data_IF_202727223771
#
_entry.id   IF_202727223771
#
_cell.length_a   1.000
_cell.length_b   1.000
_cell.length_c   1.000
_cell.angle_alpha   90.00
_cell.angle_beta   90.00
_cell.angle_gamma   90.00
#
_symmetry.space_group_name_H-M   'P 1'
#
loop_
_entity.id
_entity.type
_entity.pdbx_description
1 polymer ?
#
# COMPACT_ATOMS: atom_id res chain seq x y z
N UNK A 1 11.97 -15.93 9.35
CA UNK A 1 10.69 -15.23 9.53
C UNK A 1 9.76 -15.09 10.55
N UNK A 2 8.70 -14.25 10.18
CA UNK A 2 7.40 -14.49 11.24
C UNK A 2 6.95 -14.99 11.21
N UNK A 3 6.41 -16.24 10.39
CA UNK A 3 5.99 -17.66 9.87
C UNK A 3 6.09 -18.63 10.82
N UNK A 4 7.84 -18.47 11.04
CA UNK A 4 8.15 -19.75 11.94
C UNK A 4 8.50 -19.50 13.45
N UNK A 5 8.05 -17.88 13.85
CA UNK A 5 8.20 -17.81 15.07
C UNK A 5 7.18 -17.86 15.94
N UNK A 6 6.96 -18.18 16.96
CA UNK A 6 5.81 -18.55 18.06
C UNK A 6 5.08 -16.82 17.77
N UNK A 7 3.78 -16.78 18.23
CA UNK A 7 2.89 -15.63 17.26
C UNK A 7 2.76 -14.65 19.00
N UNK A 8 2.95 -15.31 19.95
CA UNK A 8 3.33 -13.92 21.21
C UNK A 8 4.33 -13.23 20.69
N UNK A 9 5.53 -14.26 20.66
CA UNK A 9 6.82 -13.43 20.30
C UNK A 9 6.84 -12.48 19.20
N UNK A 10 6.31 -12.83 17.91
CA UNK A 10 5.82 -11.79 16.63
C UNK A 10 5.38 -10.93 17.07
N UNK A 11 3.82 -11.10 18.04
CA UNK A 11 3.22 -9.52 18.54
C UNK A 11 4.24 -8.69 19.49
N UNK A 12 4.83 -9.47 20.39
CA UNK A 12 5.86 -8.26 20.82
C UNK A 12 6.82 -7.47 19.91
N UNK A 13 7.17 -8.55 18.83
CA UNK A 13 8.73 -7.48 17.95
C UNK A 13 7.59 -6.15 17.23
N UNK A 14 6.78 -6.47 16.84
CA UNK A 14 5.94 -5.39 15.92
C UNK A 14 5.51 -4.77 17.01
N UNK A 15 5.19 -4.68 18.28
CA UNK A 15 4.78 -4.13 18.90
C UNK A 15 6.12 -3.18 19.47
N UNK A 16 7.20 -3.50 19.67
CA UNK A 16 8.47 -3.31 19.85
C UNK A 16 9.01 -2.00 18.63
N UNK A 17 8.91 -2.58 17.54
CA UNK A 17 9.42 -1.86 16.05
C UNK A 17 8.44 -0.54 16.06
N UNK A 18 6.69 -1.00 15.99
CA UNK A 18 5.67 0.13 15.99
C UNK A 18 6.03 1.15 16.97
N UNK A 19 6.51 0.83 18.27
CA UNK A 19 6.88 2.11 19.38
C UNK A 19 7.89 2.96 18.56
N UNK A 20 9.32 2.01 18.78
CA UNK A 20 10.33 2.89 17.90
C UNK A 20 9.66 4.01 17.14
N UNK A 21 9.09 3.27 15.94
CA UNK A 21 8.57 4.17 14.42
C UNK A 21 7.58 5.71 15.24
N UNK A 22 6.67 5.24 16.17
CA UNK A 22 6.23 6.07 16.85
C UNK A 22 6.82 7.36 17.37
N UNK A 23 7.65 6.79 18.06
CA UNK A 23 8.65 8.04 18.70
C UNK A 23 9.54 8.63 17.94
N UNK A 24 10.05 8.21 16.62
CA UNK A 24 10.19 9.36 15.64
C UNK A 24 9.75 10.12 15.20
N UNK A 25 8.26 9.45 14.45
CA UNK A 25 7.35 10.50 13.88
C UNK A 25 6.51 11.05 14.09
N UNK A 26 6.22 10.64 15.64
CA UNK A 26 5.15 11.51 16.26
C UNK A 26 3.68 11.43 16.10
N UNK A 27 3.52 10.12 15.10
CA UNK A 27 2.53 10.32 14.73
C UNK A 27 1.83 8.66 15.05
N UNK A 28 0.76 7.85 14.75
CA UNK A 28 0.41 6.47 14.83
C UNK A 28 0.97 5.66 13.89
N UNK A 29 1.68 4.63 13.75
CA UNK A 29 2.08 3.98 12.48
C UNK A 29 0.73 2.46 12.58
N UNK A 30 0.42 2.76 11.51
CA UNK A 30 -0.88 1.97 11.04
C UNK A 30 -0.32 0.75 9.96
N UNK A 31 0.83 0.87 9.40
CA UNK A 31 0.89 0.04 8.14
C UNK A 31 2.31 -1.06 8.48
N UNK A 32 2.22 -2.29 7.54
CA UNK A 32 3.10 -3.25 7.78
C UNK A 32 3.71 -3.22 6.47
N UNK A 33 4.65 -4.14 6.73
CA UNK A 33 5.60 -4.86 5.38
C UNK A 33 5.74 -6.46 5.83
N UNK A 34 5.55 -7.55 5.73
CA UNK A 34 5.73 -8.38 6.40
C UNK A 34 7.16 -9.21 5.61
N UNK A 35 7.89 -8.92 6.46
CA UNK A 35 9.60 -9.14 6.58
C UNK A 35 9.72 -10.66 5.59
N UNK A 36 10.12 -10.30 4.57
CA UNK A 36 10.43 -11.42 3.29
C UNK A 36 9.43 -11.74 2.67
N UNK A 37 8.48 -10.90 3.24
CA UNK A 37 6.73 -11.16 2.50
C UNK A 37 6.13 -12.26 2.94
N UNK A 38 6.66 -12.68 3.65
CA UNK A 38 5.81 -14.58 4.27
C UNK A 38 4.67 -14.00 5.36
N UNK A 39 3.69 -13.92 4.88
CA UNK A 39 2.48 -13.55 5.33
C UNK A 39 1.77 -15.15 5.84
N UNK A 40 1.34 -15.56 6.66
CA UNK A 40 0.49 -16.65 6.91
C UNK A 40 -1.21 -16.10 7.60
N UNK A 41 -2.81 -16.69 7.94
CA UNK A 41 -3.21 -16.27 8.37
C UNK A 41 -3.17 -16.08 9.89
N UNK A 42 -2.33 -16.39 10.73
CA UNK A 42 -2.33 -16.13 11.81
C UNK A 42 -1.50 -15.14 12.18
N UNK A 43 -0.58 -14.79 11.29
CA UNK A 43 0.24 -13.27 11.40
C UNK A 43 -0.75 -12.43 11.15
N UNK A 44 -1.55 -12.28 9.98
CA UNK A 44 -2.40 -11.40 9.63
C UNK A 44 -3.68 -11.18 10.50
N UNK A 45 -4.32 -12.15 11.37
CA UNK A 45 -4.73 -12.21 12.40
C UNK A 45 -4.99 -11.29 13.30
N UNK A 46 -3.46 -10.89 13.93
CA UNK A 46 -2.85 -10.84 15.07
C UNK A 46 -2.99 -9.23 14.68
N UNK A 47 -2.49 -8.95 13.74
CA UNK A 47 -1.93 -7.30 13.49
C UNK A 47 -3.09 -6.08 13.62
N UNK A 48 -4.44 -6.42 13.29
CA UNK A 48 -5.56 -5.47 13.66
C UNK A 48 -5.36 -5.06 15.28
N UNK A 49 -5.20 -6.20 16.13
CA UNK A 49 -5.05 -6.44 17.66
C UNK A 49 -3.95 -5.50 18.02
N UNK A 50 -3.01 -5.36 17.21
CA UNK A 50 -1.59 -4.44 17.37
C UNK A 50 -1.81 -3.04 16.78
N UNK A 51 -3.18 -2.68 16.22
CA UNK A 51 -3.25 -1.53 15.72
C UNK A 51 -3.19 -1.14 14.12
N UNK A 52 -2.64 -2.72 13.39
CA UNK A 52 -1.90 -2.30 11.91
C UNK A 52 -3.28 -2.22 11.43
N UNK A 53 -3.59 -1.68 10.19
CA UNK A 53 -4.50 -1.70 9.61
C UNK A 53 -4.33 -1.73 7.59
N UNK A 54 -3.37 -1.84 7.42
CA UNK A 54 -2.83 -2.75 6.24
C UNK A 54 -1.59 -2.99 6.50
N UNK A 55 -1.00 -4.10 5.71
CA UNK A 55 0.00 -4.87 5.56
C UNK A 55 0.43 -5.35 3.56
N UNK A 56 1.87 -4.78 3.62
CA UNK A 56 1.97 -5.20 2.11
C UNK A 56 2.97 -6.51 2.02
N UNK A 57 2.74 -7.07 0.68
CA UNK A 57 2.92 -8.61 0.79
C UNK A 57 4.58 -8.38 -0.42
N UNK A 58 5.17 -9.39 -1.10
CA UNK A 58 6.03 -9.03 -2.14
C UNK A 58 5.70 -9.10 -3.19
N UNK A 59 4.30 -10.28 -3.53
CA UNK A 59 3.86 -10.45 -4.64
C UNK A 59 3.30 -9.71 -5.87
N UNK A 60 4.32 -9.63 -6.52
CA UNK A 60 3.42 -8.57 -7.74
C UNK A 60 2.64 -9.36 -8.59
N UNK A 61 1.60 -8.47 -8.50
CA UNK A 61 0.47 -9.03 -9.53
C UNK A 61 0.37 -8.63 -11.29
N UNK A 62 1.00 -7.92 -11.22
CA UNK A 62 0.92 -6.52 -12.44
C UNK A 62 -0.62 -6.12 -12.70
N UNK A 63 -1.22 -5.72 -11.46
CA UNK A 63 -3.03 -5.48 -11.63
C UNK A 63 -2.44 -3.75 -11.13
N UNK A 64 -3.68 -3.07 -11.44
CA UNK A 64 -3.68 -2.04 -10.68
C UNK A 64 -5.06 -1.60 -10.08
N UNK A 65 -5.55 -2.79 -9.33
CA UNK A 65 -6.41 -2.93 -8.22
C UNK A 65 -6.60 -2.59 -6.98
N UNK A 66 -6.88 -1.92 -6.36
CA UNK A 66 -6.73 -1.72 -4.95
C UNK A 66 -7.22 -3.14 -4.19
N UNK A 67 -6.73 -3.46 -3.08
CA UNK A 67 -6.62 -4.93 -2.52
C UNK A 67 -8.02 -5.14 -1.67
N UNK A 68 -8.18 -6.10 -1.72
CA UNK A 68 -9.89 -7.18 -0.94
C UNK A 68 -9.68 -7.08 0.35
N UNK A 69 -8.14 -7.39 0.67
CA UNK A 69 -7.55 -7.26 2.01
C UNK A 69 -6.90 -6.68 2.20
N UNK A 70 -6.92 -5.92 3.48
CA UNK A 70 -5.47 -4.87 3.32
C UNK A 70 -4.99 -5.19 3.91
N UNK A 71 -4.79 -6.14 5.07
CA UNK A 71 -3.60 -7.06 5.81
C UNK A 71 -3.13 -8.04 4.57
N UNK A 72 -3.57 -8.35 3.22
CA UNK A 72 -2.85 -8.77 2.54
C UNK A 72 -2.90 -7.82 1.33
N UNK A 73 -1.87 -7.21 1.03
CA UNK A 73 -2.23 -5.82 0.41
C UNK A 73 -0.72 -6.47 -0.67
N UNK A 74 -1.23 -6.78 -1.77
CA UNK A 74 -0.18 -7.24 -3.11
C UNK A 74 0.05 -6.46 -3.91
N UNK A 75 1.96 -6.08 -3.95
CA UNK A 75 1.89 -4.59 -5.05
C UNK A 75 1.49 -4.93 -6.97
N UNK A 76 1.52 -3.88 -6.96
CA UNK A 76 1.28 -3.91 -8.79
C UNK A 76 3.14 -4.73 -9.27
N UNK A 77 4.14 -4.26 -9.07
CA UNK A 77 5.41 -4.40 -9.47
C UNK A 77 6.96 -4.02 -8.56
N UNK A 78 7.82 -4.74 -8.20
CA UNK A 78 8.74 -5.22 -7.86
C UNK A 78 9.75 -4.19 -8.87
N UNK A 79 10.71 -2.79 -8.26
CA UNK A 79 11.12 -2.02 -8.90
C UNK A 79 11.97 -2.12 -9.73
N UNK A 80 12.47 -3.85 -10.01
CA UNK A 80 13.05 -4.37 -11.25
C UNK A 80 12.16 -5.36 -12.22
N UNK A 81 10.68 -4.93 -11.99
CA UNK A 81 9.88 -6.09 -12.72
C UNK A 81 9.08 -5.31 -13.56
N UNK A 82 9.68 -4.91 -14.92
CA UNK A 82 8.55 -4.51 -15.66
C UNK A 82 8.52 -2.95 -15.59
N UNK A 83 8.76 -2.08 -14.43
CA UNK A 83 8.44 -0.97 -14.14
C UNK A 83 7.90 0.37 -14.86
N UNK A 84 8.64 0.39 -15.88
CA UNK A 84 8.66 1.37 -16.40
C UNK A 84 7.18 1.02 -17.58
N UNK A 85 7.23 -0.44 -18.12
CA UNK A 85 6.33 -0.87 -18.82
C UNK A 85 4.48 -0.64 -18.00
N UNK A 86 4.63 -1.56 -16.76
CA UNK A 86 3.79 -0.84 -15.66
C UNK A 86 3.33 0.90 -15.10
N UNK A 87 4.43 1.37 -15.66
CA UNK A 87 4.21 3.02 -15.90
C UNK A 87 3.43 3.44 -16.98
N UNK A 88 3.56 3.10 -18.22
CA UNK A 88 3.01 3.64 -19.07
C UNK A 88 1.41 3.01 -19.13
N UNK A 89 1.23 1.77 -18.86
CA UNK A 89 -0.20 1.18 -18.77
C UNK A 89 -0.64 1.88 -17.76
N UNK A 90 0.04 2.18 -16.85
CA UNK A 90 -1.16 3.24 -15.73
C UNK A 90 -1.03 4.81 -16.08
N UNK A 91 -0.62 5.03 -17.13
CA UNK A 91 -0.64 6.78 -17.58
C UNK A 91 -1.84 6.78 -18.00
N UNK A 92 -2.33 7.85 -17.34
CA UNK A 92 -4.19 7.96 -18.05
C UNK A 92 -4.27 7.80 -19.13
N UNK A 93 -5.48 7.03 -19.11
CA UNK A 93 -6.47 7.07 -20.65
C UNK A 93 -7.35 7.56 -20.05
N UNK A 94 -7.96 8.62 -21.36
CA UNK A 94 -9.66 9.07 -20.94
C UNK A 94 -10.64 7.97 -21.01
N UNK A 95 -11.41 8.55 -19.56
CA UNK A 95 -12.63 7.51 -19.61
C UNK A 95 -12.56 6.45 -18.63
N UNK A 96 -11.44 6.09 -18.18
CA UNK A 96 -11.45 5.55 -16.83
C UNK A 96 -12.83 5.44 -15.63
N UNK A 97 -13.08 4.15 -15.94
CA UNK A 97 -14.64 4.01 -15.10
C UNK A 97 -14.21 3.74 -13.51
N UNK A 98 -13.47 2.84 -13.74
CA UNK A 98 -12.92 2.90 -12.03
C UNK A 98 -11.24 3.59 -11.61
N UNK A 99 -11.10 3.78 -10.27
CA UNK A 99 -9.95 4.32 -9.80
C UNK A 99 -9.06 3.41 -10.27
N UNK A 100 -7.37 3.57 -10.54
CA UNK A 100 -6.48 2.77 -10.86
C UNK A 100 -5.09 2.80 -9.48
N UNK A 101 -4.98 1.81 -8.92
CA UNK A 101 -3.78 1.75 -8.63
C UNK A 101 -2.23 1.74 -9.04
N UNK A 102 -1.58 2.05 -8.79
CA UNK A 102 0.38 1.85 -8.83
C UNK A 102 1.14 1.34 -8.10
N UNK A 103 1.12 0.53 -7.22
CA UNK A 103 1.80 0.60 -6.39
C UNK A 103 3.01 -0.16 -6.57
N UNK A 104 4.26 0.11 -6.33
CA UNK A 104 5.94 -0.15 -6.46
C UNK A 104 6.00 -0.28 -5.33
N UNK A 105 7.23 -1.28 -5.20
CA UNK A 105 7.71 -1.40 -4.21
C UNK A 105 9.60 -2.05 -4.37
N UNK A 106 10.60 -2.02 -3.48
CA UNK A 106 11.64 -2.12 -3.87
C UNK A 106 12.63 -1.84 -2.69
N UNK A 107 14.01 -1.90 -2.17
CA UNK A 107 14.77 -1.40 -1.52
C UNK A 107 15.86 -0.55 -2.05
N UNK A 108 16.46 0.30 -1.31
CA UNK A 108 17.01 1.35 -1.75
C UNK A 108 18.39 0.79 -2.19
N UNK A 109 18.65 -0.25 -1.51
CA UNK A 109 19.92 -1.09 -1.27
C UNK A 109 20.10 -1.30 -2.90
N UNK A 110 19.09 -2.13 -3.69
CA UNK A 110 18.99 -2.60 -4.61
C UNK A 110 19.14 -1.91 -5.81
N UNK A 111 19.09 -0.77 -5.61
CA UNK A 111 19.43 0.57 -6.54
C UNK A 111 20.94 0.64 -6.97
N UNK A 112 21.62 0.51 -5.68
CA UNK A 112 22.83 0.49 -5.48
C UNK A 112 23.34 -0.91 -6.40
N UNK A 113 22.76 -1.89 -6.14
CA UNK A 113 23.32 -3.19 -5.97
C UNK A 113 23.37 -3.63 -7.89
N UNK A 114 22.61 -2.81 -8.58
CA UNK A 114 21.78 -2.84 -9.86
C UNK A 114 21.91 -2.13 -11.03
N UNK A 115 22.62 -0.80 -10.26
CA UNK A 115 23.00 0.60 -10.95
C UNK A 115 21.54 0.91 -11.26
N UNK A 116 20.14 0.85 -10.48
CA UNK A 116 19.02 1.47 -10.74
C UNK A 116 18.33 2.77 -10.39
N UNK A 117 19.31 3.46 -10.51
CA UNK A 117 18.83 5.10 -9.78
C UNK A 117 18.72 5.45 -11.22
N UNK A 118 19.25 5.53 -12.27
CA UNK A 118 18.83 5.95 -13.57
C UNK A 118 17.30 5.20 -13.70
N UNK A 119 17.22 4.11 -13.72
CA UNK A 119 15.77 4.08 -14.13
C UNK A 119 15.00 4.21 -13.24
N UNK A 120 15.20 4.41 -11.60
CA UNK A 120 14.13 5.20 -11.33
C UNK A 120 13.70 6.26 -11.33
N UNK A 121 14.64 7.11 -11.13
CA UNK A 121 14.80 8.47 -12.04
C UNK A 121 13.39 9.13 -12.95
N UNK A 122 13.79 7.97 -14.36
CA UNK A 122 13.23 8.42 -15.10
C UNK A 122 12.15 7.41 -15.31
N UNK A 123 11.70 6.91 -14.31
CA UNK A 123 9.94 6.16 -14.13
C UNK A 123 9.34 7.57 -13.20
N UNK A 124 10.15 8.24 -12.14
CA UNK A 124 9.50 9.19 -11.63
C UNK A 124 9.13 10.45 -12.93
N UNK A 125 10.28 10.76 -13.17
CA UNK A 125 10.28 12.03 -14.45
C UNK A 125 8.79 12.05 -15.23
N UNK A 126 9.04 10.72 -15.59
CA UNK A 126 7.44 10.18 -16.69
C UNK A 126 6.49 10.31 -15.93
N UNK A 127 6.38 9.90 -14.43
CA UNK A 127 5.14 9.55 -13.97
C UNK A 127 4.53 10.88 -13.12
N UNK A 128 5.78 11.97 -12.67
CA UNK A 128 5.70 12.87 -11.96
C UNK A 128 4.80 14.19 -12.25
N UNK A 129 4.21 14.93 -11.47
CA UNK A 129 3.73 15.92 -12.57
C UNK A 129 2.05 16.30 -13.05
N UNK A 130 1.76 14.68 -12.95
CA UNK A 130 0.85 14.28 -13.69
C UNK A 130 -0.94 14.76 -13.41
N UNK A 131 -1.71 15.45 -13.47
CA UNK A 131 -2.84 16.52 -12.97
C UNK A 131 -3.94 15.36 -12.56
N UNK A 132 -4.07 14.45 -13.15
CA UNK A 132 -5.06 12.97 -12.76
C UNK A 132 -4.37 11.77 -11.99
N UNK A 133 -3.66 12.38 -11.90
CA UNK A 133 -2.46 11.12 -10.67
C UNK A 133 -2.56 11.75 -9.51
N UNK A 134 -2.88 11.28 -8.29
CA UNK A 134 -3.11 11.11 -7.28
C UNK A 134 -1.64 10.24 -6.46
N UNK A 135 -0.30 11.33 -6.15
CA UNK A 135 0.25 10.96 -5.30
C UNK A 135 0.22 10.47 -3.68
N UNK A 136 -0.24 9.65 -3.28
CA UNK A 136 -0.15 9.36 -1.84
C UNK A 136 0.49 8.31 -1.04
N UNK A 137 0.29 8.64 0.05
CA UNK A 137 1.12 7.50 1.07
C UNK A 137 -0.19 5.87 1.02
N UNK A 138 0.30 5.04 1.65
CA UNK A 138 -0.41 4.13 1.70
C UNK A 138 -1.20 4.35 2.71
N UNK A 139 -1.41 5.03 3.78
CA UNK A 139 -2.02 5.79 5.16
C UNK A 139 -3.11 6.58 4.15
N UNK A 140 -2.96 7.33 3.38
CA UNK A 140 -3.61 8.00 2.44
C UNK A 140 -4.58 7.77 1.80
N UNK A 141 -4.11 6.20 1.31
CA UNK A 141 -5.01 5.54 0.07
C UNK A 141 -6.04 4.71 0.90
N UNK A 142 -5.58 4.06 2.15
CA UNK A 142 -6.25 3.10 2.76
C UNK A 142 -7.39 4.24 3.77
N UNK A 143 -7.05 5.37 4.28
CA UNK A 143 -8.35 6.30 4.57
C UNK A 143 -9.42 6.81 3.66
N UNK A 144 -8.75 7.35 2.67
CA UNK A 144 -9.59 7.41 1.26
C UNK A 144 -10.23 6.39 0.38
N UNK A 145 -10.16 4.96 0.78
CA UNK A 145 -10.64 3.63 0.26
C UNK A 145 -12.00 3.42 1.73
N UNK A 146 -11.97 3.52 3.29
CA UNK A 146 -12.36 3.18 3.89
C UNK A 146 -13.40 4.15 4.10
N UNK A 147 -13.12 5.61 3.74
CA UNK A 147 -14.46 6.63 3.86
C UNK A 147 -15.17 6.20 2.41
N UNK A 148 -14.90 6.03 1.35
CA UNK A 148 -15.61 5.50 0.19
C UNK A 148 -16.14 4.27 0.53
N UNK A 149 -16.10 3.35 1.12
CA UNK A 149 -16.38 2.38 1.61
C UNK A 149 -17.89 2.56 2.50
N UNK A 150 -17.61 3.68 3.43
CA UNK A 150 -18.79 4.56 4.10
C UNK A 150 -20.06 5.16 3.93
N UNK A 151 -19.53 5.16 2.30
CA UNK A 151 -20.95 6.39 1.83
C UNK A 151 -22.01 5.84 2.02
N UNK A 152 -22.89 6.43 1.95
CA UNK A 152 -24.62 6.27 2.28
C UNK A 152 -25.18 6.66 0.83
N UNK A 153 -26.14 5.83 -0.02
CA UNK A 153 -26.58 7.05 -0.55
C UNK A 153 -27.97 6.94 -0.91
N UNK A 154 -28.60 7.98 -1.13
CA UNK A 154 -30.34 7.73 -1.18
C UNK A 154 -30.65 6.55 -2.02
N UNK A 155 -32.18 6.13 -1.81
CA UNK A 155 -32.63 5.33 -3.22
C UNK A 155 -32.81 5.56 -4.42
N UNK A 156 -32.81 6.72 -4.65
CA UNK A 156 -32.54 7.41 -5.83
C UNK A 156 -30.99 7.93 -6.54
N UNK A 157 -30.27 7.48 -5.45
CA UNK A 157 -28.59 7.93 -5.70
C UNK A 157 -28.66 9.69 -5.96
N UNK A 158 -29.40 10.42 -5.95
CA UNK A 158 -29.10 11.98 -5.88
C UNK A 158 -28.85 12.66 -4.64
N UNK A 159 -28.36 11.53 -3.67
CA UNK A 159 -27.82 12.56 -2.41
C UNK A 159 -27.03 11.32 -2.02
N UNK A 160 -25.91 11.81 -1.25
CA UNK A 160 -25.27 10.74 -0.93
C UNK A 160 -24.89 11.21 0.97
N UNK A 161 -24.61 10.80 1.95
CA UNK A 161 -24.40 11.15 3.40
C UNK A 161 -22.70 10.55 3.48
N UNK A 162 -21.85 11.25 3.69
CA UNK A 162 -20.08 10.93 3.52
C UNK A 162 -20.40 11.31 5.59
N UNK A 163 -20.63 10.01 5.95
CA UNK A 163 -19.77 10.15 8.01
C UNK A 163 -18.48 10.48 8.28
N UNK A 164 -17.94 10.58 6.95
CA UNK A 164 -16.30 11.11 6.98
C UNK A 164 -15.66 12.61 7.28
N UNK A 165 -16.52 13.09 6.57
CA UNK A 165 -16.51 14.70 6.39
C UNK A 165 -16.88 15.17 7.89
N UNK A 166 -16.03 16.02 8.30
CA UNK A 166 -16.38 16.57 9.57
C UNK A 166 -16.21 18.22 9.43
#
# INVERSE_FOLDING_TARGET
GMTATPLPLSAQQVLEDRRALEHHTQAPVRGFAYPYGEANAAVAAMLPALGIRYARTTQDTGRFDFPQDWLHWDPTCHIFNDLVSHGEKFLPRTGLRKPMLLYVWGHSYELDENNGWTLLEDFCRRLGGQTNVWYATNSEIYDYRQSCARLEFSADADRVYNPSCR
#
